data_IF_725465911217
#
_entry.id   IF_725465911217
#
_cell.length_a   1.000
_cell.length_b   1.000
_cell.length_c   1.000
_cell.angle_alpha   90.00
_cell.angle_beta   90.00
_cell.angle_gamma   90.00
#
_symmetry.space_group_name_H-M   'P 1'
#
loop_
_entity.id
_entity.type
_entity.pdbx_description
1 polymer ?
#
# COMPACT_ATOMS: atom_id res chain seq x y z
N UNK A 1 22.65 11.53 -13.03
CA UNK A 1 21.07 11.68 -11.93
C UNK A 1 19.96 10.26 -12.37
N UNK A 2 20.11 9.48 -10.98
CA UNK A 2 19.40 8.34 -11.16
C UNK A 2 18.09 8.30 -11.43
N UNK A 3 17.61 7.82 -12.87
CA UNK A 3 16.14 7.64 -12.93
C UNK A 3 15.89 6.51 -12.13
N UNK A 4 15.15 6.27 -11.10
CA UNK A 4 14.98 5.01 -10.03
C UNK A 4 13.60 4.94 -10.97
N UNK A 5 13.73 3.61 -11.77
CA UNK A 5 12.48 2.82 -11.83
C UNK A 5 11.52 2.55 -11.26
N UNK A 6 11.08 3.28 -9.97
CA UNK A 6 10.30 2.73 -8.90
C UNK A 6 8.95 3.05 -9.42
N UNK A 7 8.02 1.66 -9.73
CA UNK A 7 6.72 1.57 -9.73
C UNK A 7 6.12 2.12 -8.52
N UNK A 8 5.16 2.80 -8.76
CA UNK A 8 4.09 3.06 -7.48
C UNK A 8 2.43 2.96 -8.02
N UNK A 9 1.80 2.54 -7.11
CA UNK A 9 0.36 2.12 -7.10
C UNK A 9 -0.26 2.84 -6.02
N UNK A 10 -0.69 3.48 -6.36
CA UNK A 10 -2.41 4.11 -5.34
C UNK A 10 -3.80 3.30 -4.81
N UNK A 11 -4.00 2.83 -3.60
CA UNK A 11 -4.72 2.11 -3.20
C UNK A 11 -5.62 3.25 -2.45
N UNK A 12 -7.29 3.47 -3.32
CA UNK A 12 -7.36 4.57 -2.48
C UNK A 12 -8.78 3.66 -1.98
N UNK A 13 -8.87 4.13 -0.44
CA UNK A 13 -9.64 3.72 0.26
C UNK A 13 -10.68 5.01 1.06
N UNK A 14 -11.49 4.15 1.69
CA UNK A 14 -12.68 4.83 2.22
C UNK A 14 -12.98 4.26 3.46
N UNK A 15 -13.15 5.36 4.56
CA UNK A 15 -14.03 4.55 5.85
C UNK A 15 -15.34 4.67 5.47
N UNK A 16 -16.06 3.81 5.75
CA UNK A 16 -17.41 3.44 5.95
C UNK A 16 -18.31 3.07 7.05
N UNK A 17 -17.11 3.36 8.22
CA UNK A 17 -17.62 3.17 9.37
C UNK A 17 -17.92 4.76 10.34
N UNK A 18 -18.06 4.54 11.48
CA UNK A 18 -19.02 5.10 11.99
C UNK A 18 -18.12 6.24 13.36
N UNK A 19 -16.47 5.14 13.21
CA UNK A 19 -15.67 6.17 13.99
C UNK A 19 -14.30 6.30 12.78
N UNK A 20 -13.54 7.17 13.58
CA UNK A 20 -11.88 7.75 12.95
C UNK A 20 -11.41 6.09 12.58
N UNK A 21 -11.16 6.12 11.71
CA UNK A 21 -10.62 4.95 10.64
C UNK A 21 -8.86 5.26 10.94
N UNK A 22 -7.95 4.60 11.64
CA UNK A 22 -6.41 4.17 12.15
C UNK A 22 -5.97 3.50 11.52
N UNK A 23 -4.96 3.62 10.46
CA UNK A 23 -4.15 2.39 10.09
C UNK A 23 -2.65 2.06 11.14
N UNK A 24 -2.99 0.86 12.26
CA UNK A 24 -2.43 0.62 12.91
C UNK A 24 -1.09 0.32 12.09
N UNK A 25 -0.91 -0.64 11.26
CA UNK A 25 0.75 -0.94 10.39
C UNK A 25 0.22 -1.09 9.27
N UNK A 26 0.93 -0.91 8.33
CA UNK A 26 0.97 -1.79 6.44
C UNK A 26 2.43 -1.91 6.50
N UNK A 27 2.06 -3.11 6.29
CA UNK A 27 3.21 -4.09 6.61
C UNK A 27 3.55 -5.07 5.37
N UNK A 28 4.64 -4.67 4.05
CA UNK A 28 4.65 -5.75 2.89
C UNK A 28 5.43 -6.57 3.06
N UNK A 29 5.19 -7.90 2.46
CA UNK A 29 6.03 -8.95 2.25
C UNK A 29 7.51 -8.96 2.10
N UNK A 30 8.31 -7.62 1.43
CA UNK A 30 9.60 -8.08 1.38
C UNK A 30 9.97 -6.37 1.32
N UNK A 31 11.27 -6.00 1.68
CA UNK A 31 12.06 -5.05 1.86
C UNK A 31 11.89 -3.62 0.53
N UNK A 32 12.08 -4.60 -0.24
CA UNK A 32 11.82 -3.53 -1.79
C UNK A 32 10.76 -3.61 -2.10
N UNK A 33 9.50 -3.23 -1.07
CA UNK A 33 8.13 -2.33 -1.33
C UNK A 33 8.02 -1.71 -0.12
N UNK A 34 8.23 -0.46 -0.64
CA UNK A 34 7.77 0.50 0.53
C UNK A 34 6.63 0.88 0.65
N UNK A 35 5.54 0.79 1.29
CA UNK A 35 4.28 1.62 1.34
C UNK A 35 4.31 3.12 2.28
N UNK A 36 3.54 4.05 1.76
CA UNK A 36 3.28 4.94 2.28
C UNK A 36 1.88 5.44 2.65
N UNK A 37 1.49 5.44 3.64
CA UNK A 37 -0.15 6.00 4.38
C UNK A 37 -0.37 6.57 5.44
N UNK A 38 -1.58 7.25 5.55
CA UNK A 38 -1.50 8.41 6.36
C UNK A 38 -1.84 7.80 7.91
N UNK A 39 -0.39 8.17 8.98
CA UNK A 39 -0.64 7.75 9.98
C UNK A 39 -1.89 8.77 10.84
N UNK A 40 -2.50 9.38 10.45
CA UNK A 40 -3.61 10.62 10.73
C UNK A 40 -4.91 9.33 10.87
N UNK A 41 -5.81 10.10 11.87
CA UNK A 41 -7.15 9.23 12.25
C UNK A 41 -8.05 9.93 10.57
N UNK A 42 -9.05 8.92 9.92
CA UNK A 42 -9.12 9.17 8.50
C UNK A 42 -11.31 9.50 9.38
N UNK A 43 -11.49 10.03 9.45
CA UNK A 43 -12.84 10.25 9.22
C UNK A 43 -14.11 9.56 8.74
N UNK A 44 -14.94 9.37 9.05
CA UNK A 44 -16.03 8.78 8.69
C UNK A 44 -16.55 9.82 7.37
N UNK A 45 -16.98 8.72 6.09
CA UNK A 45 -17.17 9.38 5.00
C UNK A 45 -15.86 9.64 4.35
N UNK A 46 -14.75 9.87 5.06
CA UNK A 46 -13.24 9.98 4.34
C UNK A 46 -13.07 9.25 3.18
N UNK A 47 -12.16 9.65 2.14
CA UNK A 47 -11.36 8.92 1.33
C UNK A 47 -9.45 8.85 2.39
N UNK A 48 -8.61 8.01 1.57
CA UNK A 48 -7.62 8.10 1.95
C UNK A 48 -6.94 7.53 0.98
N UNK A 49 -5.27 7.55 0.21
CA UNK A 49 -4.80 6.34 0.05
C UNK A 49 -3.50 5.65 0.80
N UNK A 50 -3.40 4.70 0.11
CA UNK A 50 -1.87 3.98 0.31
C UNK A 50 -1.28 3.94 -0.85
N UNK A 51 -0.08 4.41 -0.86
CA UNK A 51 0.95 4.53 -1.68
C UNK A 51 1.92 3.27 -1.95
N UNK A 52 2.07 2.84 -2.80
CA UNK A 52 2.72 1.32 -2.46
C UNK A 52 4.09 1.43 -3.65
N UNK A 53 5.37 1.85 -3.17
CA UNK A 53 6.28 2.20 -4.13
C UNK A 53 6.83 0.49 -4.20
N UNK A 54 7.15 -0.11 -5.33
CA UNK A 54 8.08 -1.11 -5.94
C UNK A 54 9.48 -1.07 -6.36
N UNK A 55 10.18 -1.86 -5.76
CA UNK A 55 12.12 -1.62 -6.38
C UNK A 55 11.94 -2.11 -7.54
N UNK A 56 11.82 -1.70 -9.00
CA UNK A 56 11.66 -2.61 -10.03
C UNK A 56 13.31 -3.04 -10.62
N UNK A 57 14.07 -3.29 -9.65
CA UNK A 57 15.63 -3.40 -9.70
C UNK A 57 15.26 -5.01 -10.22
N UNK A 58 14.31 -5.89 -9.97
CA UNK A 58 14.12 -7.39 -10.22
C UNK A 58 13.14 -7.39 -11.89
N UNK A 59 13.81 -7.97 -12.83
CA UNK A 59 13.19 -7.61 -14.18
C UNK A 59 12.48 -9.13 -13.65
N UNK A 60 11.36 -9.10 -14.50
CA UNK A 60 10.37 -10.36 -14.38
C UNK A 60 9.24 -10.25 -13.98
N UNK A 61 8.36 -11.12 -13.74
CA UNK A 61 7.18 -10.67 -12.46
C UNK A 61 7.09 -11.25 -11.43
N UNK A 62 6.05 -10.23 -10.68
CA UNK A 62 6.49 -9.90 -9.25
C UNK A 62 4.91 -10.24 -8.75
N UNK A 63 4.86 -10.75 -7.75
CA UNK A 63 3.57 -10.78 -6.96
C UNK A 63 4.22 -10.46 -5.37
N UNK A 64 3.74 -9.20 -5.01
CA UNK A 64 3.67 -9.01 -2.99
C UNK A 64 2.56 -8.71 -2.67
N UNK A 65 2.31 -9.23 -1.43
CA UNK A 65 1.26 -8.80 -0.72
C UNK A 65 2.17 -7.52 0.09
N UNK A 66 0.76 -7.03 0.80
CA UNK A 66 0.77 -5.83 1.76
C UNK A 66 -0.19 -5.93 2.61
N UNK A 67 0.11 -6.38 4.27
CA UNK A 67 -0.68 -6.39 5.29
C UNK A 67 -0.75 -5.19 5.72
N UNK A 68 -2.48 -4.81 5.86
CA UNK A 68 -2.60 -2.96 6.51
C UNK A 68 -3.14 -3.69 7.32
N UNK A 69 -3.08 -3.37 8.73
CA UNK A 69 -3.92 -3.89 10.10
C UNK A 69 -4.55 -2.30 10.60
N UNK A 70 -5.59 -2.52 10.73
CA UNK A 70 -6.40 -1.04 11.50
C UNK A 70 -7.02 -1.40 12.37
N UNK A 71 -8.05 -0.16 13.02
CA UNK A 71 -8.63 -0.27 14.26
C UNK A 71 -10.22 -0.20 13.96
N UNK A 72 -10.26 -0.95 12.46
CA UNK A 72 -11.84 -1.21 12.06
C UNK A 72 -11.87 -2.85 12.29
N UNK A 73 -13.34 -2.97 12.55
CA UNK A 73 -14.16 -3.88 12.59
C UNK A 73 -13.27 -5.31 11.44
N UNK A 74 -13.06 -4.53 10.39
CA UNK A 74 -11.73 -5.60 9.98
C UNK A 74 -10.69 -5.06 9.82
N UNK A 75 -10.35 -5.82 11.15
CA UNK A 75 -8.66 -5.05 11.75
C UNK A 75 -7.76 -5.32 10.74
N UNK A 76 -7.49 -6.48 9.93
CA UNK A 76 -6.83 -7.20 8.82
C UNK A 76 -7.31 -7.15 7.61
N UNK A 77 -6.22 -6.32 6.59
CA UNK A 77 -6.23 -6.66 5.18
C UNK A 77 -5.18 -6.48 4.30
N UNK A 78 -5.38 -7.52 3.36
CA UNK A 78 -4.43 -7.98 2.37
C UNK A 78 -4.63 -7.28 0.90
N UNK A 79 -3.53 -6.36 0.75
CA UNK A 79 -3.56 -5.91 -1.03
C UNK A 79 -2.72 -6.45 -1.35
N UNK A 80 -2.72 -6.63 -2.75
CA UNK A 80 -2.13 -7.78 -3.66
C UNK A 80 -1.62 -7.25 -4.70
N UNK A 81 -0.58 -6.58 -4.94
CA UNK A 81 0.00 -6.23 -5.92
C UNK A 81 0.75 -7.11 -7.21
N UNK A 82 0.82 -7.42 -8.12
CA UNK A 82 1.32 -8.29 -9.09
C UNK A 82 1.34 -7.24 -9.99
N UNK A 83 2.68 -8.01 -10.98
CA UNK A 83 3.04 -7.12 -12.68
C UNK A 83 4.57 -7.73 -12.83
N UNK A 84 4.39 -7.04 -14.05
CA UNK A 84 5.93 -7.98 -14.45
C UNK A 84 6.36 -7.27 -15.48
N UNK A 85 8.02 -6.66 -14.08
CA UNK A 85 8.98 -5.75 -15.02
C UNK A 85 9.86 -6.12 -16.20
N UNK A 86 9.54 -5.25 -17.20
CA UNK A 86 10.59 -5.94 -18.78
C UNK A 86 12.19 -4.95 -18.55
N UNK A 87 12.63 -5.26 -18.96
CA UNK A 87 14.39 -4.59 -20.02
C UNK A 87 13.92 -3.76 -20.38
N UNK A 88 14.89 -2.77 -20.64
CA UNK A 88 14.16 -1.21 -21.16
C UNK A 88 14.92 -1.03 -22.73
#
# INVERSE_FOLDING_TARGET
MAKKSDASIDFVFKNTGKSPLVLKSVTPSCDCTTPDWPKGPIMPGKTSTIKVVYDTKEIGVFNKTITVVSNAITNKIELTIQGEVYEK
#
